data_IF_098848282194
#
_entry.id   IF_098848282194
#
_cell.length_a   1.000
_cell.length_b   1.000
_cell.length_c   1.000
_cell.angle_alpha   90.00
_cell.angle_beta   90.00
_cell.angle_gamma   90.00
#
_symmetry.space_group_name_H-M   'P 1'
#
loop_
_entity.id
_entity.type
_entity.pdbx_description
1 polymer ?
#
# COMPACT_ATOMS: atom_id res chain seq x y z
N UNK A 1 -1.67 -25.63 -1.98
CA UNK A 1 -1.60 -25.21 -3.28
C UNK A 1 -0.14 -24.85 -4.04
N UNK A 2 -0.19 -26.64 -4.93
CA UNK A 2 0.80 -26.53 -5.46
C UNK A 2 0.70 -26.10 -6.89
N UNK A 3 1.03 -24.98 -7.41
CA UNK A 3 2.16 -24.70 -8.79
C UNK A 3 3.03 -23.10 -8.61
N UNK A 4 2.90 -22.46 -7.89
CA UNK A 4 3.72 -21.30 -7.28
C UNK A 4 4.95 -21.68 -6.72
N UNK A 5 6.11 -22.09 -7.79
CA UNK A 5 7.37 -22.04 -7.21
C UNK A 5 7.40 -22.09 -6.25
N UNK A 6 7.60 -21.11 -5.19
CA UNK A 6 7.12 -20.17 -4.29
C UNK A 6 7.56 -18.61 -4.73
N UNK A 7 6.99 -18.34 -5.63
CA UNK A 7 6.62 -16.84 -7.19
C UNK A 7 5.36 -16.49 -5.58
N UNK A 8 5.84 -15.10 -5.27
CA UNK A 8 4.82 -14.58 -4.39
C UNK A 8 4.58 -13.30 -5.46
N UNK A 9 2.99 -13.02 -5.53
CA UNK A 9 2.59 -12.08 -6.23
C UNK A 9 1.79 -10.98 -4.87
N UNK A 10 2.32 -9.34 -5.30
CA UNK A 10 1.60 -8.54 -4.36
C UNK A 10 0.99 -7.65 -5.15
N UNK A 11 0.18 -6.94 -5.64
CA UNK A 11 -0.96 -5.52 -5.48
C UNK A 11 -0.79 -4.81 -5.17
N UNK A 12 0.30 -3.92 -5.69
CA UNK A 12 0.32 -2.11 -5.02
C UNK A 12 -0.49 -1.28 -5.51
N UNK A 13 -1.17 -0.85 -5.41
CA UNK A 13 -2.01 0.48 -5.67
C UNK A 13 -2.26 1.97 -5.55
N UNK A 14 -2.13 2.67 -5.89
CA UNK A 14 -1.94 4.52 -5.42
C UNK A 14 -3.05 4.88 -6.43
N UNK A 15 -3.24 6.61 -6.46
CA UNK A 15 -3.93 7.48 -7.31
C UNK A 15 -3.63 6.95 -8.61
N UNK A 16 -3.01 6.54 -9.17
CA UNK A 16 -2.42 6.26 -10.86
C UNK A 16 -3.02 5.17 -11.04
N UNK A 17 -2.93 4.07 -10.06
CA UNK A 17 -3.37 2.65 -10.78
C UNK A 17 -2.79 1.69 -9.77
N UNK A 18 -2.44 0.41 -10.49
CA UNK A 18 -1.75 -0.73 -10.03
C UNK A 18 -1.19 -1.15 -10.39
N UNK A 19 -0.21 -1.75 -9.64
CA UNK A 19 0.87 -2.37 -10.53
C UNK A 19 1.50 -3.94 -9.47
N UNK A 20 1.53 -4.51 -10.38
CA UNK A 20 1.95 -6.31 -10.00
C UNK A 20 3.16 -6.62 -9.62
N UNK A 21 3.32 -6.49 -8.25
CA UNK A 21 4.89 -7.20 -7.96
C UNK A 21 5.22 -8.64 -8.29
N UNK A 22 6.07 -8.92 -8.54
CA UNK A 22 6.27 -10.39 -8.56
C UNK A 22 7.92 -10.80 -7.77
N UNK A 23 7.71 -11.80 -7.06
CA UNK A 23 8.57 -11.70 -5.90
C UNK A 23 9.18 -13.08 -6.05
N UNK A 24 10.26 -13.62 -6.34
CA UNK A 24 10.84 -15.02 -6.22
C UNK A 24 11.56 -14.92 -5.19
N UNK A 25 11.46 -16.65 -4.88
CA UNK A 25 11.85 -17.16 -3.58
C UNK A 25 13.02 -16.54 -3.02
N UNK A 26 13.89 -16.19 -3.79
CA UNK A 26 15.48 -15.36 -3.29
C UNK A 26 14.91 -14.23 -2.57
N UNK A 27 14.51 -13.50 -3.23
CA UNK A 27 14.04 -12.33 -2.84
C UNK A 27 12.88 -12.48 -1.86
N UNK A 28 12.13 -13.04 -2.12
CA UNK A 28 10.97 -13.65 -0.50
C UNK A 28 11.30 -13.45 0.74
N UNK A 29 12.23 -14.87 0.85
CA UNK A 29 13.16 -15.15 1.57
C UNK A 29 14.28 -13.87 2.32
N UNK A 30 14.60 -13.23 1.67
CA UNK A 30 15.43 -11.79 2.32
C UNK A 30 14.50 -10.99 2.64
N UNK A 31 13.35 -10.66 2.12
CA UNK A 31 12.30 -10.03 2.47
C UNK A 31 11.10 -9.99 3.23
N UNK A 32 11.24 -11.27 3.94
CA UNK A 32 10.14 -12.08 4.30
C UNK A 32 9.21 -11.07 5.05
N UNK A 33 10.14 -9.91 5.77
CA UNK A 33 9.29 -9.65 7.02
C UNK A 33 8.32 -8.17 6.12
N UNK A 34 8.63 -7.72 5.30
CA UNK A 34 8.35 -6.24 4.71
C UNK A 34 7.15 -7.46 3.72
N UNK A 35 7.26 -8.32 3.08
CA UNK A 35 6.50 -9.09 2.41
C UNK A 35 4.88 -9.81 2.94
N UNK A 36 5.46 -10.28 4.29
CA UNK A 36 4.32 -10.50 5.03
C UNK A 36 3.56 -9.71 5.75
N UNK A 37 3.86 -8.45 6.16
CA UNK A 37 3.49 -7.43 7.11
C UNK A 37 3.21 -6.03 6.44
N UNK A 38 4.29 -5.59 5.31
CA UNK A 38 4.37 -3.87 5.16
C UNK A 38 2.56 -4.16 4.26
N UNK A 39 2.05 -2.86 5.13
CA UNK A 39 0.87 -2.25 4.59
C UNK A 39 1.32 -1.14 4.09
N UNK A 40 2.56 -0.36 3.78
CA UNK A 40 2.99 0.84 2.50
C UNK A 40 4.33 -0.43 2.13
N UNK A 41 4.64 -0.56 1.15
CA UNK A 41 5.53 -0.68 0.63
C UNK A 41 6.28 -0.13 -1.16
N UNK A 42 7.67 -0.10 -0.54
CA UNK A 42 8.36 0.65 -1.45
C UNK A 42 9.32 -0.40 -1.72
N UNK A 43 9.21 -0.49 -3.32
CA UNK A 43 9.91 -1.85 -4.12
C UNK A 43 10.93 -0.57 -5.19
N UNK A 44 11.82 -1.58 -5.57
CA UNK A 44 12.62 -1.51 -6.98
C UNK A 44 13.16 -2.50 -7.57
N UNK A 45 13.15 -2.87 -8.41
CA UNK A 45 12.96 -3.88 -9.64
C UNK A 45 12.75 -3.24 -11.26
N UNK A 46 12.74 -4.46 -11.78
CA UNK A 46 12.48 -4.41 -13.50
C UNK A 46 11.02 -4.50 -13.72
N UNK A 47 11.03 -3.32 -14.22
CA UNK A 47 9.84 -2.62 -14.87
C UNK A 47 9.37 -3.70 -16.13
N UNK A 48 8.39 -4.34 -16.08
CA UNK A 48 7.20 -5.12 -17.50
C UNK A 48 6.06 -4.50 -17.66
N UNK A 49 5.93 -3.66 -18.63
CA UNK A 49 4.96 -3.18 -19.05
C UNK A 49 4.16 -3.66 -20.20
N UNK A 50 3.11 -4.76 -20.23
CA UNK A 50 2.38 -5.20 -21.14
C UNK A 50 0.70 -4.27 -21.34
N UNK A 51 0.74 -3.82 -22.47
CA UNK A 51 -0.44 -2.74 -22.52
C UNK A 51 -0.94 -1.95 -21.39
N UNK A 52 -1.73 -1.53 -20.64
CA UNK A 52 -2.15 -0.88 -19.25
C UNK A 52 -1.55 -1.51 -18.19
N UNK A 53 -1.09 -3.05 -18.44
CA UNK A 53 -0.78 -3.73 -16.81
C UNK A 53 0.72 -3.42 -16.97
N UNK A 54 1.04 -2.92 -15.40
CA UNK A 54 2.13 -2.69 -14.78
C UNK A 54 2.83 -4.23 -13.96
N UNK A 55 3.80 -4.87 -14.21
CA UNK A 55 4.51 -5.58 -13.57
C UNK A 55 5.72 -5.34 -13.23
N UNK A 56 6.15 -5.46 -11.55
CA UNK A 56 7.58 -5.18 -11.41
C UNK A 56 8.25 -6.33 -11.00
N UNK A 57 8.99 -6.82 -11.74
CA UNK A 57 10.16 -8.24 -10.65
C UNK A 57 10.60 -7.36 -9.58
N UNK A 58 10.62 -7.81 -8.80
CA UNK A 58 11.08 -7.11 -7.46
C UNK A 58 12.23 -7.91 -7.09
N UNK A 59 13.49 -6.61 -6.82
CA UNK A 59 14.94 -7.08 -6.30
C UNK A 59 15.07 -6.25 -4.88
N UNK A 60 14.62 -5.45 -4.59
CA UNK A 60 14.64 -4.77 -3.23
C UNK A 60 13.38 -4.42 -2.88
N UNK A 61 12.90 -4.13 -1.64
CA UNK A 61 11.80 -4.24 -0.34
C UNK A 61 12.07 -3.13 0.31
N UNK A 62 11.23 -2.09 0.79
CA UNK A 62 11.35 -1.60 1.94
C UNK A 62 9.97 -1.46 2.60
N UNK A 63 9.86 -1.76 3.88
CA UNK A 63 8.97 -0.97 4.99
C UNK A 63 8.36 0.03 4.79
N UNK A 64 7.33 0.92 4.30
CA UNK A 64 7.41 2.05 4.79
C UNK A 64 6.18 2.57 5.26
N UNK A 65 5.44 1.17 6.06
CA UNK A 65 4.10 1.27 6.73
C UNK A 65 4.67 2.30 8.25
N UNK A 66 5.45 3.05 8.84
CA UNK A 66 5.63 3.69 9.79
C UNK A 66 5.56 5.20 9.16
N UNK A 67 5.77 5.48 7.97
CA UNK A 67 5.63 6.65 7.61
C UNK A 67 4.12 6.80 7.33
N UNK A 68 2.75 5.90 7.28
CA UNK A 68 1.21 5.82 7.36
C UNK A 68 1.02 6.10 9.11
N UNK A 69 1.94 5.76 10.19
CA UNK A 69 1.54 6.01 11.30
C UNK A 69 2.29 7.46 11.58
N UNK A 70 3.21 7.90 11.17
CA UNK A 70 3.04 9.89 11.22
C UNK A 70 2.06 10.68 10.13
N UNK A 71 1.77 10.01 9.37
CA UNK A 71 0.57 10.87 8.49
C UNK A 71 -0.82 11.02 9.52
N UNK A 72 -0.85 9.67 10.25
CA UNK A 72 -2.44 9.29 10.83
C UNK A 72 -1.65 10.44 12.53
N UNK A 73 -1.20 10.59 12.52
CA UNK A 73 -0.20 11.58 13.95
C UNK A 73 -0.94 12.98 13.58
N UNK A 74 0.12 13.54 12.46
CA UNK A 74 -0.35 15.03 12.19
C UNK A 74 -2.00 14.91 11.37
N UNK A 75 -2.65 13.97 10.82
CA UNK A 75 -4.02 14.61 10.54
C UNK A 75 -4.49 14.40 11.72
N UNK A 76 -3.99 14.42 13.04
CA UNK A 76 -5.60 15.02 14.01
C UNK A 76 -5.43 16.30 14.12
N UNK A 77 -6.84 16.67 13.36
CA UNK A 77 -7.08 18.19 13.85
C UNK A 77 -6.51 18.40 15.23
N UNK A 78 -6.08 19.27 15.66
CA UNK A 78 -6.18 20.13 17.11
C UNK A 78 -7.38 20.01 17.26
N UNK A 79 -7.97 19.14 18.18
CA UNK A 79 -9.10 19.43 18.76
C UNK A 79 -9.06 20.59 19.97
N UNK A 80 -9.01 22.13 19.43
CA UNK A 80 -9.17 23.17 19.71
C UNK A 80 -9.78 24.01 18.65
N UNK A 81 -11.00 23.64 17.58
CA UNK A 81 -12.14 24.35 17.07
C UNK A 81 -13.70 23.26 17.44
N UNK A 82 -14.16 24.07 18.15
CA UNK A 82 -15.31 23.61 17.90
C UNK A 82 -16.15 24.66 16.96
N UNK A 83 -15.83 24.06 16.11
CA UNK A 83 -17.13 25.41 14.85
C UNK A 83 -18.26 24.05 14.95
N UNK A 84 -19.04 24.66 15.71
CA UNK A 84 -20.46 23.88 15.73
C UNK A 84 -21.22 24.25 14.46
N UNK A 85 -21.05 23.41 13.71
CA UNK A 85 -21.81 22.60 12.63
C UNK A 85 -23.88 22.93 13.02
N UNK A 86 -24.01 23.57 13.36
CA UNK A 86 -25.00 23.73 13.55
C UNK A 86 -26.41 23.25 12.77
N UNK A 87 -26.56 21.88 12.66
CA UNK A 87 -27.72 21.38 11.33
C UNK A 87 -28.80 21.62 12.21
N UNK A 88 -29.67 22.47 11.99
CA UNK A 88 -31.13 22.33 12.05
C UNK A 88 -31.70 21.74 11.40
N UNK A 89 -32.10 20.38 11.65
CA UNK A 89 -33.00 19.46 11.03
C UNK A 89 -34.37 20.10 10.68
N UNK A 90 -34.92 20.34 9.22
CA UNK A 90 -36.10 20.85 9.23
C UNK A 90 -36.77 19.48 9.29
N UNK A 91 -37.98 19.79 9.46
CA UNK A 91 -38.80 18.39 9.08
C UNK A 91 -38.83 18.50 7.71
N UNK A 92 -39.42 17.41 6.81
CA UNK A 92 -40.01 17.23 5.83
C UNK A 92 -40.93 16.11 6.11
N UNK A 93 -42.46 16.44 6.63
CA UNK A 93 -43.40 15.02 6.54
C UNK A 93 -43.21 14.22 7.03
#
# INVERSE_FOLDING_TARGET
PGSANGVVFITLEDETGHANLVIWPDVFERFRRVVLGGTMIGVSGRLQRQDTVIHVVAEKLWDLSPLLGTLARDARPDRADEARFDVTSRDFH
#
